data_IF_176177858507
#
_entry.id   IF_176177858507
#
_cell.length_a   1.000
_cell.length_b   1.000
_cell.length_c   1.000
_cell.angle_alpha   90.00
_cell.angle_beta   90.00
_cell.angle_gamma   90.00
#
_symmetry.space_group_name_H-M   'P 1'
#
loop_
_entity.id
_entity.type
_entity.pdbx_description
1 polymer ?
#
# COMPACT_ATOMS: atom_id res chain seq x y z
N UNK A 1 -24.24 35.05 -27.48
CA UNK A 1 -24.86 33.90 -27.05
C UNK A 1 -23.27 32.71 -27.25
N UNK A 2 -22.23 32.84 -28.13
CA UNK A 2 -20.87 32.15 -28.22
C UNK A 2 -20.13 32.30 -27.14
N UNK A 3 -20.27 32.90 -25.93
CA UNK A 3 -19.59 33.50 -24.44
C UNK A 3 -19.67 33.00 -24.18
N UNK A 4 -21.70 32.27 -23.84
CA UNK A 4 -21.40 31.34 -22.63
C UNK A 4 -21.56 30.06 -22.89
N UNK A 5 -21.27 29.36 -24.04
CA UNK A 5 -21.05 28.49 -24.24
C UNK A 5 -19.42 27.92 -23.77
N UNK A 6 -18.67 29.36 -23.61
CA UNK A 6 -17.38 28.92 -23.92
C UNK A 6 -16.53 29.08 -22.31
N UNK A 7 -17.93 29.57 -21.38
CA UNK A 7 -17.48 29.85 -19.98
C UNK A 7 -18.16 28.43 -19.38
N UNK A 8 -19.45 28.13 -19.99
CA UNK A 8 -19.58 26.13 -19.58
C UNK A 8 -18.34 25.40 -19.80
N UNK A 9 -17.04 25.24 -20.67
CA UNK A 9 -16.50 24.38 -21.15
C UNK A 9 -15.38 24.98 -20.08
N UNK A 10 -14.64 26.21 -19.49
CA UNK A 10 -14.10 26.45 -19.05
C UNK A 10 -14.54 25.78 -17.06
N UNK A 11 -15.76 25.92 -17.11
CA UNK A 11 -16.46 25.34 -15.67
C UNK A 11 -15.99 24.07 -15.42
N UNK A 12 -16.69 23.09 -16.34
CA UNK A 12 -16.29 21.40 -16.38
C UNK A 12 -14.75 21.32 -16.59
N UNK A 13 -14.17 22.04 -17.15
CA UNK A 13 -12.39 21.40 -17.17
C UNK A 13 -11.94 21.60 -15.11
N UNK A 14 -12.10 22.69 -14.97
CA UNK A 14 -12.33 23.10 -13.59
C UNK A 14 -12.72 21.73 -12.38
N UNK A 15 -13.80 21.40 -12.89
CA UNK A 15 -14.49 20.65 -12.22
C UNK A 15 -13.67 18.99 -12.33
N UNK A 16 -13.14 19.06 -13.51
CA UNK A 16 -12.19 17.40 -13.64
C UNK A 16 -11.17 17.52 -12.85
N UNK A 17 -10.00 18.47 -12.60
CA UNK A 17 -9.20 18.45 -11.69
C UNK A 17 -9.35 18.01 -10.37
N UNK A 18 -10.46 18.51 -9.26
CA UNK A 18 -10.61 18.21 -8.37
C UNK A 18 -11.24 16.83 -8.01
N UNK A 19 -11.39 16.27 -9.08
CA UNK A 19 -11.65 14.41 -8.93
C UNK A 19 -10.68 13.50 -7.92
N UNK A 20 -9.30 13.99 -8.38
CA UNK A 20 -8.36 13.06 -8.51
C UNK A 20 -7.23 12.96 -6.67
N UNK A 21 -8.02 14.24 -6.32
CA UNK A 21 -6.92 14.42 -4.66
C UNK A 21 -7.81 13.74 -3.33
N UNK A 22 -8.68 12.72 -3.93
CA UNK A 22 -9.39 12.54 -2.76
C UNK A 22 -9.25 10.51 -2.08
N UNK A 23 -9.06 10.54 -1.02
CA UNK A 23 -8.72 8.87 -1.09
C UNK A 23 -10.54 8.50 -1.27
N UNK A 24 -10.80 7.52 -1.78
CA UNK A 24 -11.96 6.77 -1.70
C UNK A 24 -12.63 6.17 -0.03
N UNK A 25 -13.78 5.56 0.09
CA UNK A 25 -14.50 5.57 1.69
C UNK A 25 -13.58 4.24 1.67
N UNK A 26 -13.92 3.14 0.44
CA UNK A 26 -13.53 1.72 0.66
C UNK A 26 -12.26 2.16 0.79
N UNK A 27 -10.99 2.53 0.65
CA UNK A 27 -9.79 2.95 0.93
C UNK A 27 -9.71 3.15 2.31
N UNK A 28 -10.28 3.89 2.72
CA UNK A 28 -10.17 4.55 4.41
C UNK A 28 -11.22 3.22 5.27
N UNK A 29 -12.20 2.63 5.00
CA UNK A 29 -12.43 1.45 5.63
C UNK A 29 -11.28 0.36 5.93
N UNK A 30 -10.65 -0.45 4.65
CA UNK A 30 -9.71 -1.03 4.45
C UNK A 30 -9.00 -1.09 5.12
N UNK A 31 -8.10 0.88 5.40
CA UNK A 31 -7.17 0.89 5.45
C UNK A 31 -7.36 1.07 7.20
N UNK A 32 -8.33 1.09 7.77
CA UNK A 32 -8.65 1.25 9.48
C UNK A 32 -8.60 -0.86 9.50
N UNK A 33 -9.43 -1.13 8.99
CA UNK A 33 -9.76 -2.62 9.34
C UNK A 33 -8.09 -3.45 9.55
N UNK A 34 -7.67 -3.27 8.10
CA UNK A 34 -6.45 -4.08 8.47
C UNK A 34 -5.02 -3.70 9.26
N UNK A 35 -5.23 -2.52 9.55
CA UNK A 35 -4.43 -1.82 10.49
C UNK A 35 -4.93 -1.98 11.79
N UNK A 36 -6.17 -1.75 12.05
CA UNK A 36 -6.26 -2.66 14.01
C UNK A 36 -6.11 -4.15 13.71
N UNK A 37 -6.33 -5.01 13.19
CA UNK A 37 -6.45 -6.44 12.82
C UNK A 37 -4.75 -6.61 13.25
N UNK A 38 -3.59 -5.97 12.21
CA UNK A 38 -2.04 -6.00 12.38
C UNK A 38 -1.79 -5.85 13.89
N UNK A 39 -2.42 -4.37 14.59
CA UNK A 39 -1.80 -4.38 15.88
C UNK A 39 -1.88 -5.17 16.89
N UNK A 40 -2.80 -6.07 16.45
CA UNK A 40 -3.36 -7.12 17.69
C UNK A 40 -2.85 -8.85 17.02
N UNK A 41 -1.83 -8.63 15.93
CA UNK A 41 -1.59 -9.71 15.11
C UNK A 41 -2.19 -10.52 14.90
N UNK A 42 -3.44 -9.88 14.21
CA UNK A 42 -4.95 -10.90 13.51
C UNK A 42 -4.09 -10.72 12.33
N UNK A 43 -2.98 -11.38 11.85
CA UNK A 43 -2.99 -11.44 10.19
C UNK A 43 -3.61 -11.55 9.24
N UNK A 44 -4.18 -13.16 10.09
CA UNK A 44 -5.34 -13.84 8.52
C UNK A 44 -6.59 -12.71 8.84
N UNK A 45 -7.27 -12.02 9.55
CA UNK A 45 -7.51 -11.05 9.21
C UNK A 45 -7.56 -10.01 8.56
N UNK A 46 -6.23 -9.49 8.54
CA UNK A 46 -5.95 -8.50 8.39
C UNK A 46 -5.08 -8.39 7.14
N UNK A 47 -5.47 -9.61 6.07
CA UNK A 47 -4.19 -10.04 4.75
C UNK A 47 -5.43 -9.66 4.09
N UNK A 48 -6.54 -9.51 3.80
CA UNK A 48 -7.65 -9.12 2.49
C UNK A 48 -7.82 -7.58 2.81
N UNK A 49 -8.03 -6.73 3.65
CA UNK A 49 -8.04 -5.44 3.30
C UNK A 49 -6.91 -4.63 3.19
N UNK A 50 -5.76 -5.55 3.80
CA UNK A 50 -4.38 -5.16 3.49
C UNK A 50 -4.17 -5.01 2.31
N UNK A 51 -4.39 -6.47 1.23
CA UNK A 51 -4.30 -6.21 -0.25
C UNK A 51 -5.17 -5.39 -1.50
N UNK A 52 -6.26 -4.92 -1.01
CA UNK A 52 -7.32 -3.92 -1.02
C UNK A 52 -6.54 -2.41 -1.35
N UNK A 53 -5.83 -2.21 -0.06
CA UNK A 53 -5.17 -1.10 0.09
C UNK A 53 -3.92 -0.78 -0.92
N UNK A 54 -3.29 -2.17 -0.27
CA UNK A 54 -1.62 -2.44 -1.29
C UNK A 54 -2.35 -1.92 -2.65
N UNK A 55 -2.82 -2.53 -3.46
CA UNK A 55 -3.29 -2.59 -4.96
C UNK A 55 -4.16 -0.88 -4.98
N UNK A 56 -5.24 -0.66 -4.78
CA UNK A 56 -5.98 0.36 -4.80
C UNK A 56 -5.55 1.60 -4.31
N UNK A 57 -4.97 1.73 -3.13
CA UNK A 57 -4.43 3.71 -2.81
C UNK A 57 -2.64 2.98 -1.92
N UNK A 58 -1.57 2.63 -3.10
CA UNK A 58 -0.49 2.41 -2.24
C UNK A 58 0.25 3.30 -1.82
N UNK A 59 0.11 4.76 -1.93
CA UNK A 59 0.52 5.82 -1.05
C UNK A 59 -0.25 6.28 0.03
N UNK A 60 -1.47 5.72 0.18
CA UNK A 60 -2.26 6.03 1.65
C UNK A 60 -1.79 6.20 2.85
N UNK A 61 -0.97 5.53 3.31
CA UNK A 61 -0.19 5.40 4.64
C UNK A 61 1.09 4.76 4.38
N UNK A 62 1.80 5.09 5.45
CA UNK A 62 3.73 3.81 5.66
C UNK A 62 2.85 2.72 6.22
N UNK A 63 2.03 2.80 6.98
CA UNK A 63 1.24 1.28 7.46
C UNK A 63 1.13 0.19 6.89
N UNK A 64 0.83 0.76 5.39
CA UNK A 64 0.74 -0.14 4.21
C UNK A 64 2.00 -1.09 4.06
N UNK A 65 3.11 -0.78 4.35
CA UNK A 65 4.69 -1.54 4.33
C UNK A 65 5.23 -1.62 5.71
N UNK A 66 4.71 -1.16 6.86
CA UNK A 66 5.62 -1.40 8.18
C UNK A 66 4.35 -2.35 8.44
N UNK A 67 3.62 -2.73 8.57
CA UNK A 67 2.26 -3.39 8.56
C UNK A 67 2.36 -4.87 7.65
N UNK A 68 2.66 -4.68 6.50
CA UNK A 68 2.51 -5.22 5.25
C UNK A 68 3.61 -6.20 5.34
N UNK A 69 5.03 -5.46 5.80
CA UNK A 69 6.29 -6.76 6.19
C UNK A 69 5.88 -8.07 7.10
N UNK A 70 4.89 -7.79 8.32
CA UNK A 70 4.73 -8.05 8.95
C UNK A 70 3.24 -9.60 8.69
N UNK A 71 2.62 -8.83 8.13
CA UNK A 71 1.40 -9.76 7.17
C UNK A 71 1.48 -10.51 6.59
N UNK A 72 3.09 -10.23 5.11
CA UNK A 72 3.67 -10.97 4.71
C UNK A 72 4.74 -12.04 5.31
N UNK A 73 5.55 -11.86 5.94
CA UNK A 73 6.11 -12.72 7.42
C UNK A 73 5.49 -13.95 7.86
N UNK A 74 4.11 -13.54 8.44
CA UNK A 74 3.40 -14.68 8.53
C UNK A 74 2.67 -15.41 7.49
N UNK A 75 2.56 -15.01 6.32
CA UNK A 75 2.22 -16.03 5.59
C UNK A 75 3.28 -16.50 5.23
N UNK A 76 4.38 -16.28 4.93
CA UNK A 76 5.84 -17.30 4.88
C UNK A 76 5.67 -17.82 5.59
N UNK A 77 4.94 -18.23 7.17
CA UNK A 77 5.33 -19.10 7.79
C UNK A 77 3.99 -20.36 7.53
N UNK A 78 3.05 -19.30 7.71
CA UNK A 78 2.04 -20.80 6.82
C UNK A 78 2.01 -21.53 5.58
N UNK A 79 3.01 -21.02 4.79
CA UNK A 79 3.21 -21.49 3.51
C UNK A 79 3.45 -23.02 3.57
N UNK A 80 3.14 -24.26 3.22
CA UNK A 80 2.96 -25.89 3.51
C UNK A 80 3.75 -26.11 2.24
N UNK A 81 4.15 -25.40 1.07
CA UNK A 81 4.42 -25.89 -0.29
C UNK A 81 5.75 -24.94 -0.44
N UNK A 82 6.64 -25.15 -1.41
CA UNK A 82 7.75 -24.35 -1.85
C UNK A 82 7.09 -23.23 -2.71
N UNK A 83 6.02 -23.54 -3.66
CA UNK A 83 5.50 -22.90 -4.00
C UNK A 83 4.57 -21.60 -3.80
N UNK A 84 3.95 -21.90 -2.50
CA UNK A 84 3.60 -20.78 -1.84
C UNK A 84 4.49 -19.73 -0.95
N UNK A 85 5.55 -20.52 -0.65
CA UNK A 85 6.36 -19.86 -0.11
C UNK A 85 7.14 -19.05 -0.93
N UNK A 86 7.70 -19.43 -2.15
CA UNK A 86 8.16 -18.52 -3.18
C UNK A 86 7.11 -16.95 -3.67
N UNK A 87 5.77 -18.02 -3.46
CA UNK A 87 5.04 -16.67 -3.64
C UNK A 87 4.97 -15.27 -3.14
N UNK A 88 4.48 -16.21 -1.67
CA UNK A 88 4.91 -14.90 -0.32
C UNK A 88 6.12 -14.77 -0.42
N UNK A 89 7.27 -14.72 -0.17
CA UNK A 89 8.67 -14.47 -0.21
C UNK A 89 8.47 -13.36 -1.50
N UNK A 90 8.37 -13.25 -2.90
CA UNK A 90 8.32 -12.76 -4.10
C UNK A 90 7.37 -11.20 -3.50
N UNK A 91 6.14 -11.76 -3.21
CA UNK A 91 5.42 -10.47 -2.53
C UNK A 91 6.02 -9.50 -1.55
N UNK A 92 6.93 -10.33 -0.36
CA UNK A 92 7.72 -9.34 0.34
C UNK A 92 8.96 -8.59 -0.57
N UNK A 93 9.49 -9.37 -1.02
CA UNK A 93 10.77 -8.42 -1.86
C UNK A 93 9.87 -7.13 -2.38
N UNK A 94 9.09 -7.28 -3.36
CA UNK A 94 8.55 -6.22 -3.96
C UNK A 94 7.82 -5.64 -3.20
N UNK A 95 7.22 -5.80 -2.05
CA UNK A 95 6.55 -4.70 -0.64
C UNK A 95 8.07 -3.29 -0.77
N UNK A 96 9.08 -3.67 -0.33
CA UNK A 96 9.97 -3.41 0.03
C UNK A 96 10.86 -2.24 -1.47
N UNK A 97 10.08 -2.63 -2.57
CA UNK A 97 10.54 -2.18 -3.73
C UNK A 97 9.73 -1.01 -3.80
N UNK A 98 8.36 -1.00 -3.43
CA UNK A 98 7.32 -0.27 -3.43
C UNK A 98 7.54 0.51 -2.36
N UNK A 99 7.61 0.26 -1.35
CA UNK A 99 7.79 1.02 -0.21
C UNK A 99 8.84 2.38 -0.60
N UNK A 100 9.81 1.87 -1.39
CA UNK A 100 10.99 3.11 -1.32
C UNK A 100 10.44 3.66 -2.74
N UNK A 101 10.04 3.31 -3.14
CA UNK A 101 8.98 4.57 -4.33
C UNK A 101 7.85 5.02 -3.79
N UNK A 102 7.36 4.97 -2.59
CA UNK A 102 6.19 5.61 -2.04
C UNK A 102 7.01 6.63 -0.86
N UNK A 103 7.52 6.04 0.09
CA UNK A 103 8.55 6.24 0.88
C UNK A 103 9.66 6.49 1.11
N UNK A 104 10.42 6.48 0.07
CA UNK A 104 11.75 6.17 0.33
C UNK A 104 12.45 7.42 1.13
N UNK A 105 11.71 8.83 0.96
CA UNK A 105 12.25 10.09 1.08
C UNK A 105 11.74 10.61 2.72
N UNK A 106 11.64 9.42 3.71
CA UNK A 106 10.67 9.57 4.42
C UNK A 106 12.23 9.78 5.59
N UNK A 107 12.18 10.24 6.37
CA UNK A 107 13.42 10.84 7.23
C UNK A 107 13.27 9.67 8.79
N UNK A 108 12.08 8.80 9.00
CA UNK A 108 11.91 7.62 9.73
C UNK A 108 12.57 6.51 9.71
N UNK A 109 12.29 6.56 7.73
CA UNK A 109 12.95 4.86 7.60
C UNK A 109 13.23 5.28 6.07
N UNK A 110 14.45 5.85 5.96
CA UNK A 110 14.78 6.46 4.76
C UNK A 110 15.20 5.33 3.90
N UNK A 111 15.22 5.64 2.50
CA UNK A 111 15.41 4.36 1.44
C UNK A 111 16.95 3.32 2.28
N UNK A 112 18.30 3.73 2.61
CA UNK A 112 19.12 2.78 2.97
C UNK A 112 18.58 2.33 3.43
N UNK A 113 17.89 2.21 5.31
CA UNK A 113 17.23 1.51 5.99
C UNK A 113 16.52 0.50 5.25
N UNK A 114 15.72 0.43 4.55
CA UNK A 114 14.83 0.01 3.89
C UNK A 114 14.88 -1.07 2.44
N UNK A 115 16.47 -0.63 2.14
CA UNK A 115 16.90 -1.69 1.46
C UNK A 115 17.52 -2.53 2.51
N UNK A 116 18.30 -1.94 3.57
CA UNK A 116 18.98 -3.01 4.60
C UNK A 116 18.43 -3.93 5.01
N UNK A 117 16.97 -3.10 5.49
CA UNK A 117 16.06 -4.46 5.76
C UNK A 117 15.59 -5.84 4.77
N UNK A 118 15.16 -5.42 3.72
CA UNK A 118 14.97 -6.19 2.75
C UNK A 118 16.33 -6.67 2.49
N UNK A 119 17.56 -6.86 2.64
CA UNK A 119 18.91 -7.61 2.19
C UNK A 119 19.03 -8.48 3.42
N UNK A 120 18.47 -7.69 4.74
CA UNK A 120 18.53 -9.02 5.76
C UNK A 120 17.19 -9.89 5.75
N UNK A 121 16.17 -9.89 5.30
CA UNK A 121 15.12 -11.04 4.72
C UNK A 121 15.54 -11.57 3.44
N UNK A 122 16.38 -10.90 2.72
CA UNK A 122 16.57 -12.10 1.72
C UNK A 122 17.18 -12.86 1.70
N UNK A 123 18.14 -12.60 3.14
CA UNK A 123 19.42 -13.52 3.43
C UNK A 123 19.14 -14.60 4.58
N UNK A 124 17.67 -14.98 4.98
CA UNK A 124 17.28 -15.36 5.34
C UNK A 124 16.38 -16.82 5.00
#
# INVERSE_FOLDING_TARGET
MKSLKLTALLLAIFFASNITAQMSDECRVNLSLFTEYAKVKNYADAYEPWMKVYTECPSASKNIYSLGVRILEWKIKQATTQEEFNAAFAQLMKLYDDRIQYYGNDPKTPRPAILADKATKHNK
#
